data_IF_265372131100
#
_entry.id   IF_265372131100
#
_cell.length_a   1.000
_cell.length_b   1.000
_cell.length_c   1.000
_cell.angle_alpha   90.00
_cell.angle_beta   90.00
_cell.angle_gamma   90.00
#
_symmetry.space_group_name_H-M   'P 1'
#
loop_
_entity.id
_entity.type
_entity.pdbx_description
1 polymer ?
#
# COMPACT_ATOMS: atom_id res chain seq x y z
N UNK A 1 3.38 20.02 -35.82
CA UNK A 1 2.16 19.62 -34.74
C UNK A 1 2.03 19.00 -33.78
N UNK A 2 3.31 17.64 -34.09
CA UNK A 2 3.54 16.86 -33.00
C UNK A 2 4.36 17.23 -31.76
N UNK A 3 5.24 18.32 -32.18
CA UNK A 3 6.42 18.65 -31.36
C UNK A 3 5.62 19.23 -29.98
N UNK A 4 4.59 20.14 -30.48
CA UNK A 4 3.91 20.84 -29.13
C UNK A 4 2.87 19.58 -28.45
N UNK A 5 2.53 18.81 -29.02
CA UNK A 5 1.73 17.86 -28.20
C UNK A 5 2.55 16.77 -27.00
N UNK A 6 4.15 16.90 -27.72
CA UNK A 6 4.81 16.17 -26.92
C UNK A 6 4.82 16.60 -26.01
N UNK A 7 5.17 17.93 -25.93
CA UNK A 7 5.67 19.09 -24.84
C UNK A 7 4.28 19.44 -23.76
N UNK A 8 3.21 19.45 -24.11
CA UNK A 8 2.11 19.46 -23.33
C UNK A 8 1.59 18.17 -22.77
N UNK A 9 2.26 16.54 -23.55
CA UNK A 9 1.59 15.43 -22.52
C UNK A 9 3.02 15.44 -21.37
N UNK A 10 4.19 15.90 -21.65
CA UNK A 10 5.65 15.92 -20.72
C UNK A 10 5.47 17.03 -19.39
N UNK A 11 4.21 17.88 -19.89
CA UNK A 11 3.64 19.17 -18.92
C UNK A 11 2.49 18.46 -18.04
N UNK A 12 1.87 17.68 -18.59
CA UNK A 12 0.50 17.00 -17.69
C UNK A 12 1.07 15.63 -16.93
N UNK A 13 1.95 14.95 -17.79
CA UNK A 13 2.60 13.65 -16.77
C UNK A 13 3.55 14.16 -15.95
N UNK A 14 4.27 15.38 -15.89
CA UNK A 14 4.92 15.98 -14.67
C UNK A 14 3.88 16.19 -13.31
N UNK A 15 2.97 17.28 -13.79
CA UNK A 15 2.03 17.54 -12.89
C UNK A 15 1.30 16.18 -12.32
N UNK A 16 1.01 15.72 -13.32
CA UNK A 16 0.18 14.02 -12.65
C UNK A 16 1.23 13.31 -11.50
N UNK A 17 2.58 13.38 -11.88
CA UNK A 17 3.53 12.58 -11.33
C UNK A 17 3.75 13.65 -9.48
N UNK A 18 3.76 14.75 -9.68
CA UNK A 18 3.71 15.68 -8.58
C UNK A 18 2.08 15.25 -7.65
N UNK A 19 1.11 15.14 -8.29
CA UNK A 19 0.03 14.50 -7.41
C UNK A 19 -0.01 13.23 -6.86
N UNK A 20 0.97 12.14 -7.71
CA UNK A 20 0.63 10.79 -7.30
C UNK A 20 1.98 11.07 -6.09
N UNK A 21 3.01 11.39 -5.91
CA UNK A 21 3.58 11.60 -4.87
C UNK A 21 3.23 12.23 -3.63
N UNK A 22 2.37 13.38 -3.60
CA UNK A 22 1.75 13.42 -2.56
C UNK A 22 0.58 12.49 -2.25
N UNK A 23 0.25 12.20 -2.99
CA UNK A 23 -1.09 10.86 -2.99
C UNK A 23 0.08 9.84 -2.02
N UNK A 24 1.08 9.20 -2.81
CA UNK A 24 1.65 8.27 -1.94
C UNK A 24 2.10 9.17 0.10
N UNK A 25 2.51 9.94 -0.37
CA UNK A 25 3.45 10.88 1.16
C UNK A 25 2.28 10.80 2.47
N UNK A 26 0.99 11.59 1.54
CA UNK A 26 -0.43 11.20 2.91
C UNK A 26 -0.62 9.50 2.69
N UNK A 27 -0.66 8.81 2.10
CA UNK A 27 -0.84 7.24 1.76
C UNK A 27 -0.24 7.18 3.12
N UNK A 28 1.01 7.17 2.95
CA UNK A 28 2.12 6.66 4.43
C UNK A 28 2.05 7.38 5.50
N UNK A 29 1.66 8.41 5.67
CA UNK A 29 1.37 8.83 6.69
C UNK A 29 0.43 8.86 7.64
N UNK A 30 -0.88 8.28 6.66
CA UNK A 30 -1.74 7.91 7.51
C UNK A 30 -2.07 6.28 7.58
N UNK A 31 -1.46 5.78 7.13
CA UNK A 31 -0.97 4.30 7.51
C UNK A 31 -0.15 3.43 6.59
N UNK A 32 0.89 3.48 7.60
CA UNK A 32 2.29 3.35 7.05
C UNK A 32 2.48 1.68 6.57
N UNK A 33 3.20 1.70 5.52
CA UNK A 33 3.06 0.51 4.89
C UNK A 33 2.49 0.23 3.92
N UNK A 34 1.60 1.30 3.66
CA UNK A 34 0.40 1.35 2.80
C UNK A 34 0.56 1.34 0.88
N UNK A 35 2.20 1.78 0.65
CA UNK A 35 2.41 1.91 -0.39
C UNK A 35 3.41 0.96 -0.42
N UNK A 36 3.59 -0.09 0.32
CA UNK A 36 4.06 -1.61 -0.51
C UNK A 36 3.39 -2.25 -1.57
N UNK A 37 4.48 -2.58 -2.28
CA UNK A 37 4.02 -3.31 -3.55
C UNK A 37 3.21 -4.62 -2.97
N UNK A 38 3.33 -5.28 -1.54
CA UNK A 38 2.52 -6.42 -1.19
C UNK A 38 1.08 -5.97 -0.35
N UNK A 39 0.52 -4.62 -1.08
CA UNK A 39 -0.71 -3.98 -0.49
C UNK A 39 -1.39 -3.71 -2.10
N UNK A 40 -2.67 -4.06 -1.79
CA UNK A 40 -3.67 -3.26 -2.88
C UNK A 40 -3.54 -1.78 -2.92
N UNK A 41 -3.51 -1.39 -1.96
CA UNK A 41 -3.31 0.87 -2.51
C UNK A 41 -1.68 0.33 -2.76
N UNK A 42 -0.71 0.10 -2.37
CA UNK A 42 0.42 -0.06 -3.43
C UNK A 42 0.44 -0.33 -4.88
N UNK A 43 -0.25 -0.84 -4.63
CA UNK A 43 -0.38 -1.79 -6.33
C UNK A 43 -1.17 -0.86 -7.16
N UNK A 44 -2.08 0.23 -6.70
CA UNK A 44 -2.68 1.27 -7.42
C UNK A 44 -1.59 2.39 -7.58
N UNK A 45 -1.09 2.79 -6.05
CA UNK A 45 -0.80 4.35 -6.29
C UNK A 45 0.84 4.15 -6.00
N UNK A 46 1.28 3.30 -5.79
CA UNK A 46 3.16 4.14 -5.74
C UNK A 46 3.99 3.50 -6.41
N UNK A 47 4.95 3.93 -6.79
CA UNK A 47 5.96 3.75 -7.48
C UNK A 47 6.27 2.59 -8.12
N UNK A 48 5.69 2.40 -9.35
CA UNK A 48 5.37 1.21 -10.10
C UNK A 48 3.98 0.45 -9.57
N UNK A 49 2.97 1.28 -9.66
CA UNK A 49 1.79 0.67 -9.10
C UNK A 49 0.75 1.49 -10.60
N UNK A 50 -0.13 0.96 -10.87
CA UNK A 50 -1.04 1.29 -11.65
C UNK A 50 -1.35 3.13 -12.60
N UNK A 51 -1.11 3.92 -11.14
CA UNK A 51 -1.24 5.30 -11.68
C UNK A 51 0.04 5.95 -12.16
N UNK A 52 1.23 5.23 -11.51
CA UNK A 52 2.61 5.53 -12.28
C UNK A 52 3.15 5.33 -13.39
N UNK A 53 2.50 4.09 -13.93
CA UNK A 53 2.50 3.61 -15.26
C UNK A 53 2.05 4.20 -16.28
N UNK A 54 0.54 4.76 -15.76
CA UNK A 54 -0.27 5.33 -16.85
C UNK A 54 0.48 6.84 -17.00
N UNK A 55 1.37 7.60 -15.33
CA UNK A 55 1.74 8.48 -15.91
C UNK A 55 3.41 8.42 -16.48
N UNK A 56 3.88 7.65 -16.42
CA UNK A 56 5.49 6.66 -17.42
C UNK A 56 4.62 6.91 -19.05
N UNK A 57 3.62 6.03 -19.17
CA UNK A 57 3.40 6.30 -20.78
C UNK A 57 2.81 7.40 -21.21
N UNK A 58 2.09 7.99 -20.77
CA UNK A 58 1.84 10.03 -20.93
C UNK A 58 3.19 10.75 -20.82
N UNK A 59 3.89 10.29 -19.94
CA UNK A 59 5.28 11.03 -20.40
C UNK A 59 5.97 10.51 -21.64
N UNK A 60 6.31 9.74 -21.97
CA UNK A 60 6.89 8.86 -22.84
C UNK A 60 6.16 8.52 -24.08
N UNK A 61 4.53 8.72 -24.66
CA UNK A 61 4.18 9.19 -25.20
C UNK A 61 3.80 7.49 -26.09
N UNK A 62 3.95 6.77 -24.93
CA UNK A 62 3.51 5.25 -25.07
C UNK A 62 2.39 4.66 -24.18
N UNK A 63 1.09 5.29 -23.98
CA UNK A 63 0.31 4.48 -23.38
C UNK A 63 -0.12 3.02 -24.11
N UNK A 64 0.46 2.50 -24.83
CA UNK A 64 0.02 1.40 -24.87
C UNK A 64 1.12 0.45 -23.72
N UNK A 65 2.24 1.21 -23.61
CA UNK A 65 3.13 0.54 -22.70
C UNK A 65 3.19 0.43 -21.77
N UNK A 66 2.20 1.70 -21.30
CA UNK A 66 1.81 2.08 -19.80
C UNK A 66 0.27 0.99 -19.62
N UNK A 67 -0.79 1.04 -20.39
CA UNK A 67 -1.57 -0.14 -20.42
C UNK A 67 -1.15 -1.60 -19.78
N UNK A 68 -0.10 -2.10 -20.63
CA UNK A 68 0.23 -3.22 -20.24
C UNK A 68 1.11 -3.20 -19.05
N UNK A 69 1.79 -2.03 -18.15
CA UNK A 69 2.20 -2.67 -17.16
C UNK A 69 1.46 -2.23 -16.03
N UNK A 70 0.14 -1.39 -16.53
CA UNK A 70 -1.19 -1.82 -15.99
C UNK A 70 -1.48 -3.38 -15.69
N UNK A 71 -1.47 -3.90 -16.25
CA UNK A 71 -2.05 -5.13 -16.64
C UNK A 71 -1.23 -5.84 -15.94
N UNK A 72 -0.10 -5.97 -15.81
CA UNK A 72 0.89 -6.82 -15.07
C UNK A 72 0.22 -6.17 -12.84
N UNK A 73 0.66 -4.72 -13.20
CA UNK A 73 -0.05 -4.23 -11.42
C UNK A 73 -1.29 -5.20 -11.00
N UNK A 74 -1.92 -5.24 -11.94
CA UNK A 74 -3.29 -5.76 -12.08
C UNK A 74 -3.53 -7.22 -11.74
N UNK A 75 -2.58 -7.81 -12.81
CA UNK A 75 -2.78 -9.83 -12.53
C UNK A 75 -1.61 -10.20 -12.12
N UNK A 76 -0.60 -9.97 -11.86
CA UNK A 76 0.88 -10.52 -11.58
C UNK A 76 0.17 -11.12 -10.23
N UNK A 77 1.06 -12.34 -9.94
CA UNK A 77 1.32 -12.54 -8.38
C UNK A 77 1.79 -11.38 -7.46
N UNK A 78 1.36 -11.15 -6.28
CA UNK A 78 1.75 -10.06 -5.92
C UNK A 78 0.76 -8.52 -6.41
N UNK A 79 -0.02 -8.79 -7.33
CA UNK A 79 -0.79 -7.60 -7.82
C UNK A 79 -2.39 -7.08 -7.42
N UNK A 80 -2.41 -6.38 -7.67
CA UNK A 80 -3.86 -5.93 -6.80
C UNK A 80 -5.39 -6.55 -6.87
N UNK A 81 -5.29 -7.68 -7.69
CA UNK A 81 -6.22 -9.25 -7.58
C UNK A 81 -5.66 -9.91 -6.36
N UNK A 82 -4.53 -10.35 -6.50
CA UNK A 82 -4.60 -11.55 -5.46
C UNK A 82 -4.26 -10.90 -4.19
N UNK A 83 -3.70 -9.29 -4.23
CA UNK A 83 -3.29 -8.88 -2.49
C UNK A 83 -4.88 -8.49 -1.87
N UNK A 84 -5.81 -8.05 -2.64
CA UNK A 84 -7.32 -8.07 -2.24
C UNK A 84 -7.62 -9.38 -1.97
N UNK A 85 -7.63 -10.19 -2.76
CA UNK A 85 -7.74 -11.25 -2.46
C UNK A 85 -7.40 -12.24 -1.31
N UNK A 86 -6.39 -12.24 -0.90
CA UNK A 86 -5.64 -12.22 0.14
C UNK A 86 -5.85 -11.42 1.60
N UNK A 87 -6.58 -10.41 1.23
CA UNK A 87 -7.24 -9.49 2.19
C UNK A 87 -6.17 -8.65 2.63
N UNK A 88 -4.93 -8.24 1.70
CA UNK A 88 -3.83 -6.69 2.14
C UNK A 88 -4.25 -5.95 1.02
N UNK A 89 -5.33 -5.14 1.52
CA UNK A 89 -6.13 -4.04 1.28
C UNK A 89 -4.97 -2.20 1.37
N UNK A 90 -4.89 -1.98 2.64
CA UNK A 90 -4.18 -0.62 3.29
C UNK A 90 -3.31 -0.72 3.48
N UNK A 91 -2.48 -2.01 3.66
CA UNK A 91 -1.10 -2.13 4.62
C UNK A 91 -0.82 -1.69 6.35
N UNK A 92 -2.25 -1.69 6.29
CA UNK A 92 -2.62 -1.29 8.12
C UNK A 92 -2.29 -3.12 8.39
N UNK A 93 -2.81 -3.82 7.88
CA UNK A 93 -2.97 -5.35 8.13
C UNK A 93 -1.79 -5.85 9.26
N UNK A 94 -1.04 -5.17 8.46
CA UNK A 94 0.93 -5.90 9.17
C UNK A 94 0.61 -5.21 10.67
N UNK A 95 0.34 -3.97 10.81
CA UNK A 95 0.40 -3.33 12.38
C UNK A 95 -1.02 -3.65 12.70
N UNK A 96 -2.29 -3.67 12.15
CA UNK A 96 -3.35 -4.43 13.06
C UNK A 96 -3.20 -5.92 13.43
N UNK A 97 -2.62 -6.78 12.78
CA UNK A 97 -1.76 -8.21 13.09
C UNK A 97 -1.07 -8.18 13.53
N UNK A 98 -0.10 -7.22 14.22
CA UNK A 98 1.23 -7.29 14.97
C UNK A 98 0.17 -6.99 16.60
N UNK A 99 -0.49 -6.06 16.11
CA UNK A 99 -1.30 -5.17 17.98
C UNK A 99 -2.27 -6.17 18.09
N UNK A 100 -2.88 -6.60 17.20
CA UNK A 100 -4.26 -7.72 17.83
C UNK A 100 -3.23 -9.15 18.25
N UNK A 101 -2.85 -9.40 17.41
CA UNK A 101 -1.91 -11.15 17.71
C UNK A 101 -1.03 -10.86 18.73
N UNK A 102 -0.63 -9.78 19.60
CA UNK A 102 0.18 -8.80 20.60
C UNK A 102 -0.62 -8.46 21.68
N UNK A 103 -2.46 -8.24 21.35
CA UNK A 103 -2.96 -8.21 22.80
C UNK A 103 -3.78 -9.40 22.59
N UNK A 104 -3.89 -10.63 22.00
CA UNK A 104 -4.76 -11.61 21.77
C UNK A 104 -3.64 -12.27 22.97
N UNK A 105 -2.68 -12.51 22.41
CA UNK A 105 -1.23 -12.86 23.02
C UNK A 105 -1.31 -13.05 24.67
N UNK A 106 -1.50 -11.47 24.65
CA UNK A 106 -1.60 -10.91 26.53
C UNK A 106 -2.98 -10.73 26.89
N UNK A 107 -4.04 -11.66 26.28
CA UNK A 107 -5.55 -11.42 26.78
C UNK A 107 -5.22 -13.10 27.00
N UNK A 108 -5.31 -13.91 25.47
CA UNK A 108 -5.31 -15.27 25.42
C UNK A 108 -4.46 -16.19 26.00
N UNK A 109 -3.67 -15.97 26.70
CA UNK A 109 -2.98 -17.12 27.27
C UNK A 109 -3.62 -16.80 29.03
N UNK A 110 -3.85 -18.30 29.68
CA UNK A 110 -4.18 -18.76 30.55
C UNK A 110 -3.13 -18.10 31.84
N UNK A 111 -2.35 -16.90 31.23
CA UNK A 111 -1.39 -16.38 32.23
C UNK A 111 -1.43 -14.96 31.75
N UNK A 112 -2.51 -14.15 31.26
CA UNK A 112 -2.19 -12.60 30.71
C UNK A 112 -2.17 -12.41 32.06
N UNK A 113 -1.62 -10.85 31.82
CA UNK A 113 -1.08 -9.40 32.59
C UNK A 113 -2.71 -9.87 34.05
N UNK A 114 -3.41 -10.65 34.62
CA UNK A 114 -4.50 -10.52 35.55
C UNK A 114 -4.11 -11.74 36.10
N UNK A 115 -3.44 -12.39 35.64
CA UNK A 115 -3.26 -14.32 36.36
C UNK A 115 -2.35 -13.90 37.68
N UNK A 116 -1.59 -13.14 37.98
CA UNK A 116 -0.85 -12.63 38.69
C UNK A 116 -1.17 -11.82 40.27
N UNK A 117 -2.05 -11.36 40.23
CA UNK A 117 -2.90 -10.38 40.79
C UNK A 117 -3.80 -11.38 41.63
N UNK A 118 -4.05 -12.90 41.35
CA UNK A 118 -4.97 -13.64 41.98
C UNK A 118 -4.51 -15.12 42.79
N UNK A 119 -3.74 -15.08 43.28
CA UNK A 119 -3.29 -16.20 44.13
C UNK A 119 -2.23 -15.96 44.91
N UNK A 120 -1.91 -15.71 46.21
CA UNK A 120 -0.98 -15.59 46.97
C UNK A 120 0.01 -14.89 47.59
N UNK A 121 0.06 -14.19 48.30
CA UNK A 121 0.91 -14.08 49.64
C UNK A 121 0.20 -12.50 50.08
N UNK A 122 -1.18 -12.46 50.96
CA UNK A 122 -1.01 -11.64 51.91
C UNK A 122 -1.18 -12.49 53.25
N UNK A 123 -0.17 -13.66 53.51
CA UNK A 123 0.07 -13.80 55.07
C UNK A 123 1.53 -13.52 55.59
N UNK A 124 2.25 -12.55 55.21
CA UNK A 124 3.69 -12.63 56.31
C UNK A 124 3.53 -11.88 56.96
#
# INVERSE_FOLDING_TARGET
MLSGLSGLLGTVGSALRGVNDVVNDVAETVSPGATSSETTTGNLISNGGVTSDLIAGLEEGDLTGGVADVYVDLTAPGGVINDLAGGGGLGIEGVLGNVLGTADGLLGTADGLLGGIGDGDLLG
#
